data_IF_254161632526
#
_entry.id   IF_254161632526
#
_cell.length_a   1.000
_cell.length_b   1.000
_cell.length_c   1.000
_cell.angle_alpha   90.00
_cell.angle_beta   90.00
_cell.angle_gamma   90.00
#
_symmetry.space_group_name_H-M   'P 1'
#
loop_
_entity.id
_entity.type
_entity.pdbx_description
1 polymer ?
#
# COMPACT_ATOMS: atom_id res chain seq x y z
N UNK A 1 -20.76 3.44 -11.20
CA UNK A 1 -19.23 2.96 -10.10
C UNK A 1 -19.56 3.28 -8.77
N UNK A 2 -20.47 2.28 -7.46
CA UNK A 2 -19.90 2.66 -6.37
C UNK A 2 -18.70 2.77 -5.95
N UNK A 3 -18.20 3.93 -5.93
CA UNK A 3 -16.81 4.07 -4.64
C UNK A 3 -16.95 3.45 -3.75
N UNK A 4 -17.20 2.61 -3.06
CA UNK A 4 -16.49 1.76 -2.00
C UNK A 4 -15.44 2.69 -1.38
N UNK A 5 -15.65 3.40 -0.86
CA UNK A 5 -14.38 4.30 -0.08
C UNK A 5 -14.38 3.31 1.64
N UNK A 6 -12.90 2.75 1.23
CA UNK A 6 -12.49 1.80 2.36
C UNK A 6 -12.54 2.55 3.56
N UNK A 7 -13.31 2.18 4.31
CA UNK A 7 -13.28 2.78 5.59
C UNK A 7 -11.62 2.93 6.13
N UNK A 8 -11.13 1.59 6.11
CA UNK A 8 -9.70 1.78 6.18
C UNK A 8 -8.67 1.48 4.85
N UNK A 9 -7.74 2.01 4.72
CA UNK A 9 -7.02 2.01 3.84
C UNK A 9 -5.87 0.62 3.75
N UNK A 10 -5.41 0.09 4.79
CA UNK A 10 -5.23 -1.08 5.00
C UNK A 10 -5.61 -2.28 4.42
N UNK A 11 -7.38 -2.34 4.29
CA UNK A 11 -8.40 -3.34 3.65
C UNK A 11 -7.75 -3.14 2.22
N UNK A 12 -6.99 -1.82 1.64
CA UNK A 12 -7.11 -2.30 0.32
C UNK A 12 -5.71 -3.04 -0.67
N UNK A 13 -6.28 -3.70 -1.64
CA UNK A 13 -5.02 -4.21 -2.49
C UNK A 13 -3.68 -4.02 -2.10
N UNK A 14 -3.79 -2.57 -2.54
CA UNK A 14 -2.86 -1.64 -3.29
C UNK A 14 -1.98 -1.31 -1.60
N UNK A 15 -2.37 -1.47 -1.07
CA UNK A 15 -2.04 -1.25 0.62
C UNK A 15 -0.80 -2.72 0.94
N UNK A 16 -1.29 -3.58 0.62
CA UNK A 16 -0.99 -4.71 0.90
C UNK A 16 0.30 -4.94 0.37
N UNK A 17 -0.26 -4.85 -1.04
CA UNK A 17 0.91 -4.87 -2.52
C UNK A 17 2.10 -3.67 -1.99
N UNK A 18 1.91 -2.68 -1.34
CA UNK A 18 2.94 -1.73 -0.60
C UNK A 18 3.92 -2.11 0.66
N UNK A 19 2.98 -2.90 1.50
CA UNK A 19 4.02 -3.85 2.91
C UNK A 19 4.66 -4.50 2.01
N UNK A 20 4.33 -5.58 1.37
CA UNK A 20 4.86 -6.82 0.48
C UNK A 20 5.92 -6.54 -0.24
N UNK A 21 6.22 -5.81 -0.82
CA UNK A 21 6.99 -4.55 -1.90
C UNK A 21 7.79 -4.91 -0.61
N UNK A 22 7.95 -3.63 0.55
CA UNK A 22 8.92 -3.28 1.28
C UNK A 22 9.34 -4.54 2.00
N UNK A 23 8.81 -5.53 2.37
CA UNK A 23 9.41 -6.96 2.86
C UNK A 23 9.87 -7.54 2.48
N UNK A 24 9.91 -7.55 0.43
CA UNK A 24 10.89 -8.00 -0.48
C UNK A 24 12.14 -6.90 -0.75
N UNK A 25 12.46 -5.66 0.26
CA UNK A 25 13.28 -5.31 0.05
C UNK A 25 12.95 -3.95 -1.23
N UNK A 26 12.45 -3.87 -1.69
CA UNK A 26 11.83 -2.83 -3.01
C UNK A 26 11.89 -1.57 -2.61
N UNK A 27 12.62 -0.25 -3.03
CA UNK A 27 11.96 0.95 -2.86
C UNK A 27 10.98 1.45 -3.42
N UNK A 28 11.06 2.72 -3.24
CA UNK A 28 9.85 3.40 -3.65
C UNK A 28 9.66 3.56 -5.09
N UNK A 29 10.66 3.12 -5.98
CA UNK A 29 10.46 3.79 -7.30
C UNK A 29 10.11 2.58 -7.66
N UNK A 30 9.78 1.02 -7.27
CA UNK A 30 9.28 -0.11 -8.05
C UNK A 30 7.35 -0.15 -7.85
N UNK A 31 6.79 1.29 -7.31
CA UNK A 31 5.48 1.51 -6.94
C UNK A 31 4.76 1.54 -8.71
N UNK A 32 3.94 0.13 -9.14
CA UNK A 32 3.38 0.16 -10.58
C UNK A 32 2.51 1.28 -10.42
N UNK A 33 1.93 1.99 -9.40
CA UNK A 33 0.99 3.30 -10.23
C UNK A 33 1.56 4.65 -10.13
N UNK A 34 1.00 4.83 -11.47
CA UNK A 34 1.48 6.31 -12.23
C UNK A 34 1.05 7.34 -10.74
N UNK A 35 1.18 8.74 -11.78
CA UNK A 35 0.48 9.64 -10.92
C UNK A 35 -0.68 10.11 -11.44
N UNK A 36 -1.19 9.39 -12.76
CA UNK A 36 -2.55 9.39 -13.03
C UNK A 36 -3.63 8.53 -12.66
N UNK A 37 -3.19 7.47 -11.13
CA UNK A 37 -3.68 6.79 -10.79
C UNK A 37 -3.52 7.05 -8.69
N UNK A 38 -3.44 8.21 -8.86
CA UNK A 38 -2.96 9.21 -7.74
C UNK A 38 -3.67 8.33 -6.02
N UNK A 39 -4.90 7.91 -6.26
CA UNK A 39 -5.54 6.83 -4.94
C UNK A 39 -4.28 5.85 -4.78
N UNK A 40 -4.63 4.79 -5.60
CA UNK A 40 -3.98 3.34 -5.47
C UNK A 40 -2.34 3.59 -5.17
N UNK A 41 -2.02 4.73 -6.00
CA UNK A 41 -0.53 5.04 -5.77
C UNK A 41 -0.34 5.60 -4.26
N UNK A 42 -1.16 6.12 -3.41
CA UNK A 42 -1.37 7.11 -2.10
C UNK A 42 -1.16 5.74 -1.56
N UNK A 43 -2.21 4.75 -1.68
CA UNK A 43 -2.33 3.46 -0.86
C UNK A 43 -1.37 2.67 -1.09
N UNK A 44 -0.48 1.91 -2.10
CA UNK A 44 0.53 1.06 -1.93
C UNK A 44 1.64 2.19 -1.12
N UNK A 45 2.07 3.49 -1.06
CA UNK A 45 3.41 4.24 -0.65
C UNK A 45 2.66 4.23 0.85
N UNK A 46 1.69 4.36 1.52
CA UNK A 46 1.04 4.13 2.81
C UNK A 46 1.63 2.70 2.99
N UNK A 47 1.33 1.55 2.87
CA UNK A 47 1.53 0.30 3.37
C UNK A 47 3.52 0.10 3.47
N UNK A 48 3.91 0.62 2.39
CA UNK A 48 5.58 0.62 2.13
C UNK A 48 5.84 1.72 3.23
N UNK A 49 5.64 2.55 3.57
CA UNK A 49 6.10 3.63 4.71
C UNK A 49 5.53 2.97 6.16
N UNK A 50 4.44 2.33 6.45
CA UNK A 50 3.63 2.39 7.53
C UNK A 50 4.51 0.86 7.57
N UNK A 51 5.29 -0.23 6.86
CA UNK A 51 6.08 -0.68 7.06
C UNK A 51 7.42 -0.46 7.88
N UNK A 52 7.87 0.34 6.82
CA UNK A 52 9.08 0.99 7.98
C UNK A 52 9.16 1.34 9.20
N UNK A 53 7.94 1.62 9.29
CA UNK A 53 7.64 2.88 10.72
C UNK A 53 6.99 1.40 11.52
N UNK A 54 6.75 0.24 11.41
CA UNK A 54 6.55 -1.18 12.24
C UNK A 54 4.96 -0.79 13.07
N UNK A 55 4.18 -0.01 11.92
CA UNK A 55 2.78 -0.23 12.08
C UNK A 55 1.98 -0.69 11.39
N UNK A 56 2.27 -0.76 10.30
CA UNK A 56 1.86 -1.92 9.40
C UNK A 56 0.95 -3.05 10.04
N UNK A 57 -0.20 -3.48 9.47
CA UNK A 57 -0.60 -4.73 10.66
C UNK A 57 0.10 -5.98 9.77
N UNK A 58 0.48 -7.06 10.90
CA UNK A 58 1.38 -8.26 11.07
C UNK A 58 0.07 -9.09 10.43
N UNK A 59 0.14 -9.19 9.02
CA UNK A 59 -0.28 -10.14 8.25
C UNK A 59 0.20 -12.09 8.82
N UNK A 60 -0.37 -12.31 9.62
CA UNK A 60 -0.67 -13.97 10.09
C UNK A 60 -0.26 -14.64 8.56
N UNK A 61 0.64 -15.29 8.78
CA UNK A 61 1.18 -16.24 7.47
C UNK A 61 -0.25 -17.60 7.82
#
# INVERSE_FOLDING_TARGET
MQSKRLEFPESADEYREGVDARDRGERLQACPYGLHMLYERSLWLAGHHDRDMGIAPRVAA
#
